data_IF_689279032350
#
_entry.id   IF_689279032350
#
_cell.length_a   1.000
_cell.length_b   1.000
_cell.length_c   1.000
_cell.angle_alpha   90.00
_cell.angle_beta   90.00
_cell.angle_gamma   90.00
#
_symmetry.space_group_name_H-M   'P 1'
#
loop_
_entity.id
_entity.type
_entity.pdbx_description
1 polymer ?
#
# COMPACT_ATOMS: atom_id res chain seq x y z
N UNK A 1 18.45 -5.28 13.45
CA UNK A 1 17.27 -4.98 12.98
C UNK A 1 16.76 -6.14 12.42
N UNK A 2 15.17 -5.79 12.75
CA UNK A 2 14.35 -6.85 11.86
C UNK A 2 13.10 -5.79 11.66
N UNK A 3 12.46 -6.13 10.64
CA UNK A 3 11.44 -4.80 9.99
C UNK A 3 10.63 -5.81 8.93
N UNK A 4 9.42 -5.80 9.58
CA UNK A 4 8.35 -6.84 8.61
C UNK A 4 7.39 -5.23 8.36
N UNK A 5 7.33 -4.95 7.38
CA UNK A 5 6.29 -4.21 6.67
C UNK A 5 5.12 -5.13 5.38
N UNK A 6 4.09 -3.93 5.13
CA UNK A 6 3.67 -4.32 4.55
C UNK A 6 3.75 -3.88 2.58
N UNK A 7 4.15 -4.87 1.96
CA UNK A 7 4.45 -4.18 0.73
C UNK A 7 3.92 -4.94 -0.50
N UNK A 8 4.01 -4.66 -1.84
CA UNK A 8 3.05 -4.94 -3.26
C UNK A 8 4.41 -5.93 -3.43
N UNK A 9 3.90 -6.69 -4.72
CA UNK A 9 4.48 -7.36 -5.50
C UNK A 9 4.23 -6.87 -6.92
N UNK A 10 5.26 -7.60 -7.71
CA UNK A 10 4.86 -7.09 -9.52
C UNK A 10 3.61 -7.17 -9.84
N UNK A 11 2.76 -7.91 -9.44
CA UNK A 11 1.70 -8.10 -9.56
C UNK A 11 0.62 -7.12 -9.32
N UNK A 12 0.13 -6.56 -11.08
CA UNK A 12 -1.10 -6.05 -10.81
C UNK A 12 -2.14 -6.53 -9.97
N UNK A 13 -2.51 -6.96 -9.08
CA UNK A 13 -3.84 -7.64 -7.81
C UNK A 13 -5.10 -6.59 -7.88
N UNK A 14 -5.73 -6.71 -9.01
CA UNK A 14 -7.05 -5.64 -8.88
C UNK A 14 -7.65 -6.17 -7.74
N UNK A 15 -7.37 -6.55 -6.38
CA UNK A 15 -7.59 -6.92 -4.87
C UNK A 15 -7.46 -5.87 -3.69
N UNK A 16 -6.37 -4.85 -4.04
CA UNK A 16 -5.96 -4.41 -3.37
C UNK A 16 -7.62 -4.06 -2.51
N UNK A 17 -7.00 -3.99 -0.73
CA UNK A 17 -8.19 -3.23 0.32
C UNK A 17 -8.32 -2.02 -0.25
N UNK A 18 -7.88 -1.14 -0.93
CA UNK A 18 -7.92 -0.17 -1.24
C UNK A 18 -8.55 0.34 -1.95
N UNK A 19 -8.77 -0.29 -2.75
CA UNK A 19 -9.57 -0.80 -4.13
C UNK A 19 -11.02 -0.58 -4.06
N UNK A 20 -11.16 -1.74 -2.92
CA UNK A 20 -12.97 -2.15 -2.27
C UNK A 20 -13.14 -0.94 -1.56
N UNK A 21 -12.41 -0.07 -0.81
CA UNK A 21 -12.79 1.11 0.06
C UNK A 21 -13.20 2.10 -0.86
N UNK A 22 -11.99 2.49 -2.01
CA UNK A 22 -12.50 2.95 -2.80
C UNK A 22 -13.85 3.35 -3.43
N UNK A 23 -13.90 1.97 -3.92
CA UNK A 23 -15.30 1.23 -4.73
C UNK A 23 -16.52 2.09 -3.65
N UNK A 24 -16.44 1.62 -2.33
CA UNK A 24 -17.72 2.12 -1.04
C UNK A 24 -17.31 2.92 -1.40
N UNK A 25 -16.25 4.13 -1.20
CA UNK A 25 -16.82 5.06 -0.92
C UNK A 25 -17.06 6.21 -2.25
N UNK A 26 -17.07 5.79 -3.14
CA UNK A 26 -17.85 6.06 -4.48
C UNK A 26 -19.28 5.95 -4.53
N UNK A 27 -19.36 4.71 -3.78
CA UNK A 27 -20.91 4.36 -3.69
C UNK A 27 -21.72 5.18 -3.17
N UNK A 28 -20.92 5.84 -2.29
CA UNK A 28 -21.75 6.81 -0.73
C UNK A 28 -21.65 8.17 -1.15
N UNK A 29 -20.65 8.31 -2.68
CA UNK A 29 -20.98 9.88 -3.57
C UNK A 29 -22.30 9.20 -4.37
N UNK A 30 -22.59 8.31 -4.66
CA UNK A 30 -23.60 7.95 -5.94
C UNK A 30 -24.92 8.29 -5.02
N UNK A 31 -24.70 7.99 -3.60
CA UNK A 31 -26.52 8.18 -2.93
C UNK A 31 -26.18 9.28 -2.65
N UNK A 32 -25.66 10.50 -2.05
CA UNK A 32 -25.23 11.24 -2.00
C UNK A 32 -25.03 11.30 -0.35
N UNK A 33 -24.46 10.82 -0.07
CA UNK A 33 -24.11 10.59 1.42
C UNK A 33 -22.68 10.79 1.67
N UNK A 34 -21.63 11.66 0.32
CA UNK A 34 -20.58 12.07 0.94
C UNK A 34 -20.19 12.59 -0.48
N UNK A 35 -19.78 14.26 -0.51
CA UNK A 35 -19.57 15.26 -1.81
C UNK A 35 -18.57 14.67 -2.42
N UNK A 36 -18.59 14.74 -3.63
CA UNK A 36 -17.63 14.07 -4.13
C UNK A 36 -16.09 14.40 -4.20
N UNK A 37 -15.97 15.90 -3.67
CA UNK A 37 -14.91 16.52 -3.62
C UNK A 37 -14.52 16.24 -2.45
N UNK A 38 -14.79 16.11 -1.54
CA UNK A 38 -14.43 15.36 -0.29
C UNK A 38 -13.90 13.84 -0.46
N UNK A 39 -14.16 13.13 -1.53
CA UNK A 39 -13.47 12.01 -1.77
C UNK A 39 -12.30 12.72 -2.99
N UNK A 40 -12.34 13.45 -3.78
CA UNK A 40 -11.57 13.92 -4.73
C UNK A 40 -10.11 13.98 -3.60
N UNK A 41 -10.24 14.84 -2.81
CA UNK A 41 -9.61 15.13 -1.69
C UNK A 41 -9.08 14.67 -0.91
N UNK A 42 -9.61 13.19 -0.51
CA UNK A 42 -9.52 12.17 0.16
C UNK A 42 -8.03 11.36 -0.55
N UNK A 43 -6.78 11.18 0.48
CA UNK A 43 -5.71 10.45 0.23
C UNK A 43 -5.26 10.16 0.94
N UNK A 44 -4.97 8.85 1.08
CA UNK A 44 -4.44 8.02 2.24
C UNK A 44 -3.19 8.25 1.95
N UNK A 45 -2.50 8.56 3.36
CA UNK A 45 -0.77 8.44 4.09
C UNK A 45 -0.50 7.43 3.42
N UNK A 46 -0.44 6.49 2.96
CA UNK A 46 0.25 5.16 2.98
C UNK A 46 0.28 4.77 1.86
N UNK A 47 1.61 3.71 2.18
CA UNK A 47 2.39 3.69 0.31
C UNK A 47 3.47 2.06 0.44
N UNK A 48 2.59 1.23 -0.16
CA UNK A 48 3.61 -0.08 -0.42
C UNK A 48 4.02 -0.19 -0.93
N UNK A 49 5.37 -0.06 -0.76
CA UNK A 49 7.03 -0.43 -1.13
C UNK A 49 6.86 -1.47 -1.69
N UNK A 50 7.84 -1.75 -3.20
CA UNK A 50 8.08 -2.91 -4.03
C UNK A 50 9.36 -3.50 -3.05
N UNK A 51 9.84 -4.11 -3.10
CA UNK A 51 10.98 -4.93 -2.29
C UNK A 51 12.20 -4.51 -2.80
N UNK A 52 12.27 -4.69 -3.72
CA UNK A 52 13.04 -3.22 -4.43
C UNK A 52 13.57 -1.55 -4.33
N UNK A 53 12.62 -1.27 -3.96
CA UNK A 53 12.40 0.09 -3.36
C UNK A 53 12.94 -0.22 -1.99
N UNK A 54 12.85 -0.56 -1.25
CA UNK A 54 13.16 -1.06 -0.04
C UNK A 54 14.32 -0.97 0.50
N UNK A 55 15.32 -1.87 -0.86
CA UNK A 55 16.71 -2.33 -0.76
C UNK A 55 17.04 -0.74 -0.86
N UNK A 56 17.42 -0.17 -2.36
CA UNK A 56 17.29 1.22 -2.32
C UNK A 56 17.54 2.14 -1.61
N UNK A 57 16.31 2.13 -0.88
CA UNK A 57 16.58 2.96 0.14
C UNK A 57 17.56 2.73 1.52
N UNK A 58 17.88 1.16 2.00
CA UNK A 58 18.39 0.67 2.83
C UNK A 58 19.97 1.54 2.39
N UNK A 59 20.30 1.08 0.97
CA UNK A 59 21.66 1.14 0.31
C UNK A 59 21.99 2.49 0.34
N UNK A 60 21.13 3.51 0.01
CA UNK A 60 21.27 5.27 0.01
C UNK A 60 21.69 5.97 1.49
N UNK A 61 20.86 5.26 2.24
CA UNK A 61 21.14 5.65 3.52
C UNK A 61 22.38 4.62 4.39
N UNK A 62 22.66 3.89 3.80
CA UNK A 62 24.28 3.16 4.52
C UNK A 62 24.71 3.22 5.71
N UNK A 63 23.44 3.27 6.65
CA UNK A 63 23.64 2.69 8.05
C UNK A 63 23.73 1.28 8.59
N UNK A 64 22.78 0.65 7.66
CA UNK A 64 22.59 -0.69 7.76
C UNK A 64 22.92 -1.53 6.36
N UNK A 65 23.95 -2.79 7.01
CA UNK A 65 23.82 -3.68 6.07
C UNK A 65 22.86 -4.71 5.93
N UNK A 66 22.19 -4.98 4.77
CA UNK A 66 21.25 -5.86 4.51
C UNK A 66 21.52 -7.36 4.60
N UNK A 67 21.24 -8.30 5.74
CA UNK A 67 21.41 -9.57 6.13
C UNK A 67 20.44 -10.57 5.23
N UNK A 68 19.20 -10.13 5.08
CA UNK A 68 18.23 -11.15 4.37
C UNK A 68 16.68 -10.01 4.27
N UNK A 69 16.16 -10.17 3.20
CA UNK A 69 15.01 -9.93 2.42
C UNK A 69 14.01 -10.86 1.78
N UNK A 70 13.40 -11.28 2.83
CA UNK A 70 12.02 -11.96 2.43
C UNK A 70 11.05 -11.77 2.04
N UNK A 71 10.02 -12.01 1.11
CA UNK A 71 8.83 -11.55 0.75
C UNK A 71 7.80 -12.66 0.85
N UNK A 72 6.56 -12.35 1.65
CA UNK A 72 5.44 -13.46 1.83
C UNK A 72 4.04 -13.18 1.49
N UNK A 73 3.27 -14.18 1.17
CA UNK A 73 1.74 -13.20 1.03
C UNK A 73 1.18 -13.87 2.01
N UNK A 74 0.26 -12.86 2.54
CA UNK A 74 -0.67 -13.13 3.64
C UNK A 74 -1.87 -12.97 2.99
N UNK A 75 -2.88 -14.58 3.50
CA UNK A 75 -4.15 -14.36 3.17
C UNK A 75 -5.01 -13.67 3.48
N UNK A 76 -6.22 -13.88 3.24
CA UNK A 76 -7.50 -12.74 3.81
C UNK A 76 -8.39 -13.02 5.28
N UNK A 77 -8.19 -14.55 5.21
CA UNK A 77 -8.55 -15.61 6.32
C UNK A 77 -7.61 -15.35 7.60
#
# INVERSE_FOLDING_TARGET
>A
MILTIVGRADQNNPKSTWEVLGRALYSMVLEGLIEETKLDHFNLPYYTPHAKEVTKVIEEEGSFSLQKLDTFEIGWD
#
